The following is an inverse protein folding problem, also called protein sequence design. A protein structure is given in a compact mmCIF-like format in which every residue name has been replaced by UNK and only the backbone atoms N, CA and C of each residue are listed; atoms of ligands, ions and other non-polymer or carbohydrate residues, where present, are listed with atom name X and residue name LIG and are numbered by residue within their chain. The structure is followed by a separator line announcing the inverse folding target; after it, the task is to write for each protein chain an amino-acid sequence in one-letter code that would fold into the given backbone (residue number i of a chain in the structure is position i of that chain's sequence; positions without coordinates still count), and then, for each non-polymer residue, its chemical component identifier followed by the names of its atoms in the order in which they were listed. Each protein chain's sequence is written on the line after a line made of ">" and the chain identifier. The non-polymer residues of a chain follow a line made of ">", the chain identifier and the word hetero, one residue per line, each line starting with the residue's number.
data_IF_423465325346
#
_entry.id   IF_423465325346
#
_cell.length_a   1.000
_cell.length_b   1.000
_cell.length_c   1.000
_cell.angle_alpha   90.00
_cell.angle_beta   90.00
_cell.angle_gamma   90.00
#
_symmetry.space_group_name_H-M   'P 1'
#
loop_
_entity.id
_entity.type
_entity.pdbx_description
1 polymer ?
#
# COMPACT_ATOMS: atom_id res chain seq x y z
N UNK A 1 -32.89 34.69 71.84
CA UNK A 1 -33.58 35.69 71.55
C UNK A 1 -34.07 35.01 69.74
N UNK A 2 -35.58 35.38 69.43
CA UNK A 2 -35.90 35.25 67.85
C UNK A 2 -35.36 34.13 67.22
N UNK A 3 -36.30 32.87 66.67
CA UNK A 3 -37.25 32.73 65.81
C UNK A 3 -36.52 32.69 64.12
N UNK A 4 -36.65 31.73 63.48
CA UNK A 4 -37.48 32.09 62.21
C UNK A 4 -37.31 30.39 61.14
N UNK A 5 -37.69 29.65 61.43
CA UNK A 5 -38.39 29.89 59.46
C UNK A 5 -37.73 28.94 58.86
N UNK A 6 -37.97 27.47 58.23
CA UNK A 6 -39.52 27.11 57.77
C UNK A 6 -39.30 25.25 56.78
N UNK A 7 -40.43 25.18 57.15
CA UNK A 7 -40.47 23.92 56.06
C UNK A 7 -39.93 22.85 55.33
N UNK A 8 -40.25 21.65 55.97
CA UNK A 8 -41.57 20.23 54.98
C UNK A 8 -40.44 20.45 54.02
N UNK A 9 -40.66 18.60 53.61
CA UNK A 9 -39.50 18.17 52.73
C UNK A 9 -40.58 17.84 50.86
N UNK A 10 -39.37 16.71 50.55
CA UNK A 10 -40.00 16.01 48.99
C UNK A 10 -39.42 16.55 47.85
N UNK A 11 -38.56 15.19 47.46
CA UNK A 11 -38.54 15.08 46.52
C UNK A 11 -37.29 13.90 46.21
N UNK A 12 -37.54 12.90 45.92
CA UNK A 12 -38.02 12.11 45.03
C UNK A 12 -36.60 11.80 44.03
N UNK A 13 -36.28 10.33 44.09
CA UNK A 13 -35.61 9.60 43.29
C UNK A 13 -34.25 10.05 42.57
N UNK A 14 -33.52 9.79 42.93
CA UNK A 14 -32.34 9.44 42.16
C UNK A 14 -31.49 7.68 42.57
N UNK A 15 -32.05 7.27 43.03
CA UNK A 15 -31.56 5.54 43.32
C UNK A 15 -32.35 5.00 41.67
N UNK A 16 -31.64 4.14 41.15
CA UNK A 16 -31.93 3.11 39.97
C UNK A 16 -31.86 3.60 38.53
N UNK A 17 -30.80 4.20 38.76
CA UNK A 17 -30.20 4.56 36.85
C UNK A 17 -28.92 3.96 37.01
N UNK A 18 -27.97 3.55 37.54
CA UNK A 18 -26.40 2.98 37.64
C UNK A 18 -26.46 1.54 37.29
N UNK A 19 -27.78 0.59 37.38
CA UNK A 19 -27.48 -0.39 36.79
C UNK A 19 -27.58 -0.82 35.29
N UNK A 20 -26.31 -0.19 34.67
CA UNK A 20 -26.61 -0.02 33.46
C UNK A 20 -24.82 -0.56 32.66
N UNK A 21 -25.15 -1.91 32.18
CA UNK A 21 -24.33 -2.75 31.37
C UNK A 21 -22.70 -2.61 31.26
N UNK A 22 -22.21 -3.32 32.50
CA UNK A 22 -20.86 -3.80 32.18
C UNK A 22 -20.96 -5.20 30.92
N UNK A 23 -20.93 -4.74 29.67
CA UNK A 23 -20.83 -5.95 28.67
C UNK A 23 -18.92 -6.01 29.59
N UNK A 24 -18.61 -7.61 29.40
CA UNK A 24 -17.17 -8.14 29.29
C UNK A 24 -16.99 -7.73 27.73
N UNK A 25 -16.28 -6.67 27.52
CA UNK A 25 -15.21 -6.73 25.97
C UNK A 25 -14.12 -7.75 26.47
N UNK A 26 -14.68 -9.09 25.45
CA UNK A 26 -14.18 -9.54 25.42
C UNK A 26 -13.13 -9.23 23.87
N UNK A 27 -11.78 -8.48 24.41
CA UNK A 27 -11.09 -7.96 23.07
C UNK A 27 -10.47 -9.55 22.53
N UNK A 28 -10.83 -10.00 21.53
CA UNK A 28 -10.43 -10.73 20.47
C UNK A 28 -8.65 -9.89 20.20
N UNK A 29 -7.45 -10.62 20.68
CA UNK A 29 -6.58 -9.93 20.30
C UNK A 29 -6.85 -9.93 18.42
N UNK A 30 -6.00 -8.69 18.33
CA UNK A 30 -6.09 -8.33 16.46
C UNK A 30 -4.96 -9.63 16.10
N UNK A 31 -5.70 -10.20 14.62
CA UNK A 31 -5.03 -11.44 13.83
C UNK A 31 -3.66 -10.75 13.91
N UNK A 32 -2.95 -11.86 13.90
CA UNK A 32 -1.51 -11.65 13.65
C UNK A 32 -1.39 -10.79 12.72
N UNK A 33 -0.31 -10.10 12.27
CA UNK A 33 0.05 -9.72 11.04
C UNK A 33 0.47 -10.55 10.13
N UNK A 34 -0.36 -9.88 9.18
CA UNK A 34 0.23 -11.07 7.46
C UNK A 34 1.81 -11.18 7.89
N UNK A 35 2.03 -12.33 7.32
CA UNK A 35 4.00 -12.44 7.43
C UNK A 35 4.31 -11.35 6.24
N UNK A 36 5.30 -10.88 6.94
CA UNK A 36 5.56 -9.96 5.92
C UNK A 36 6.42 -10.64 4.18
N UNK A 37 5.91 -10.34 2.98
CA UNK A 37 5.67 -11.16 2.24
C UNK A 37 7.22 -10.17 1.77
N UNK A 38 7.98 -11.08 2.26
CA UNK A 38 9.47 -10.61 1.58
C UNK A 38 9.02 -10.61 0.04
N UNK A 39 9.56 -9.76 -0.87
CA UNK A 39 8.77 -9.26 -2.24
C UNK A 39 9.64 -10.75 -2.50
N UNK A 40 9.10 -12.12 -3.51
CA UNK A 40 9.54 -13.22 -4.09
C UNK A 40 10.79 -12.88 -4.97
N UNK A 41 11.78 -13.23 -4.77
CA UNK A 41 13.37 -12.39 -5.60
C UNK A 41 13.20 -12.65 -7.37
N UNK A 42 12.17 -13.09 -7.18
CA UNK A 42 12.00 -13.38 -9.10
C UNK A 42 11.65 -11.85 -9.56
N UNK A 43 10.16 -11.43 -8.45
CA UNK A 43 9.86 -10.14 -8.36
C UNK A 43 10.40 -8.77 -8.24
N UNK A 44 11.34 -8.70 -7.24
CA UNK A 44 12.84 -8.32 -7.51
C UNK A 44 13.68 -8.07 -8.06
N UNK A 45 14.46 -8.97 -8.49
CA UNK A 45 14.54 -9.12 -9.72
C UNK A 45 14.05 -8.27 -10.79
N UNK A 46 12.70 -8.72 -11.55
CA UNK A 46 11.88 -8.48 -12.67
C UNK A 46 12.14 -6.62 -12.39
N UNK A 47 11.74 -6.06 -11.15
CA UNK A 47 11.84 -4.55 -10.74
C UNK A 47 12.78 -4.10 -11.22
N UNK A 48 14.30 -4.89 -10.80
CA UNK A 48 15.33 -4.43 -10.51
C UNK A 48 15.94 -3.95 -12.49
N UNK A 49 15.53 -5.42 -12.81
CA UNK A 49 15.59 -5.51 -14.58
C UNK A 49 15.22 -4.51 -15.02
N UNK A 50 13.79 -4.75 -15.02
CA UNK A 50 12.71 -3.63 -15.79
C UNK A 50 12.71 -2.04 -15.99
N UNK A 51 13.14 -1.54 -14.11
CA UNK A 51 13.52 -0.17 -14.01
C UNK A 51 14.87 0.39 -14.72
N UNK A 52 15.81 -0.91 -15.03
CA UNK A 52 17.24 -0.62 -15.99
C UNK A 52 17.13 0.01 -17.30
N UNK A 53 15.82 -1.62 -17.53
CA UNK A 53 15.92 -1.11 -18.95
C UNK A 53 14.53 0.16 -19.59
N UNK A 54 14.18 0.62 -18.59
CA UNK A 54 13.27 1.47 -18.88
C UNK A 54 13.73 2.70 -18.62
N UNK A 55 14.67 2.97 -17.75
CA UNK A 55 15.25 4.19 -17.98
C UNK A 55 16.30 4.69 -19.32
N UNK A 56 16.95 3.31 -19.52
CA UNK A 56 17.86 3.82 -20.39
C UNK A 56 17.44 3.94 -22.08
N UNK A 57 16.07 3.04 -21.74
CA UNK A 57 15.50 3.03 -23.01
C UNK A 57 15.05 4.55 -23.04
N UNK A 58 13.83 5.13 -22.28
CA UNK A 58 13.50 7.03 -22.20
C UNK A 58 14.34 7.26 -21.98
N UNK A 59 16.10 7.85 -21.58
CA UNK A 59 16.91 8.29 -21.79
C UNK A 59 17.73 8.24 -23.32
N UNK A 60 17.11 7.47 -24.07
CA UNK A 60 17.84 6.81 -25.00
C UNK A 60 16.65 7.61 -26.15
N UNK A 61 15.69 7.43 -26.02
CA UNK A 61 14.15 8.52 -26.67
C UNK A 61 14.28 9.89 -27.08
N UNK A 62 14.89 10.17 -25.37
CA UNK A 62 14.72 11.22 -25.31
C UNK A 62 16.17 12.44 -25.58
N UNK A 63 16.87 11.47 -26.02
CA UNK A 63 18.43 11.70 -26.68
C UNK A 63 18.34 11.75 -28.55
N UNK A 64 17.22 10.84 -29.24
CA UNK A 64 17.49 11.02 -30.05
C UNK A 64 16.52 11.65 -30.56
N UNK A 65 15.65 12.62 -29.66
CA UNK A 65 13.99 13.58 -30.05
C UNK A 65 13.38 12.14 -30.94
N UNK A 66 13.05 10.96 -30.20
CA UNK A 66 12.18 10.29 -30.75
C UNK A 66 10.73 10.42 -29.64
N UNK A 67 9.41 10.17 -29.99
CA UNK A 67 8.12 10.06 -29.52
C UNK A 67 8.42 9.36 -28.30
N UNK A 68 7.08 9.76 -27.40
CA UNK A 68 7.27 8.86 -26.04
C UNK A 68 5.90 7.54 -26.26
N UNK A 69 6.57 5.78 -26.69
CA UNK A 69 6.39 5.13 -27.22
C UNK A 69 6.68 3.69 -26.59
N UNK A 70 6.80 4.04 -24.87
CA UNK A 70 7.62 3.17 -24.50
C UNK A 70 6.73 1.33 -24.34
N UNK A 71 5.45 1.29 -24.60
CA UNK A 71 4.57 0.20 -24.74
C UNK A 71 5.42 -0.47 -26.56
N UNK A 72 5.70 0.37 -27.27
CA UNK A 72 5.69 -0.49 -28.54
C UNK A 72 7.42 -1.24 -28.88
N UNK A 73 7.98 -0.89 -27.71
CA UNK A 73 9.44 -1.58 -27.48
C UNK A 73 9.58 -2.85 -27.61
N UNK A 74 10.44 -3.57 -27.90
CA UNK A 74 10.88 -4.88 -28.00
C UNK A 74 11.53 -5.44 -26.37
N UNK A 75 12.18 -4.47 -25.74
CA UNK A 75 11.88 -4.53 -24.37
C UNK A 75 11.18 -4.83 -23.85
N UNK A 76 10.02 -4.11 -23.90
CA UNK A 76 8.65 -3.58 -23.01
C UNK A 76 8.35 -5.36 -23.53
N UNK A 77 8.19 -5.94 -24.61
CA UNK A 77 7.47 -7.31 -24.75
C UNK A 77 8.34 -8.60 -24.36
N UNK A 78 9.80 -8.48 -24.48
CA UNK A 78 10.47 -9.63 -24.84
C UNK A 78 10.64 -9.76 -23.33
N UNK A 79 11.23 -8.98 -22.34
CA UNK A 79 11.12 -9.29 -20.66
C UNK A 79 12.44 -9.63 -20.49
N UNK A 80 13.90 -9.37 -20.95
CA UNK A 80 15.17 -9.83 -21.00
C UNK A 80 15.69 -9.81 -19.32
N UNK A 81 15.99 -11.40 -19.31
CA UNK A 81 16.37 -10.93 -17.76
C UNK A 81 15.70 -12.13 -17.14
N UNK A 82 14.67 -12.77 -17.92
CA UNK A 82 14.11 -14.13 -17.10
C UNK A 82 15.05 -15.07 -17.50
N UNK A 83 14.96 -15.85 -16.53
CA UNK A 83 15.67 -17.61 -16.74
C UNK A 83 14.31 -18.59 -15.86
N UNK A 84 14.17 -19.67 -16.78
CA UNK A 84 13.15 -20.48 -16.42
C UNK A 84 13.31 -20.88 -14.79
N UNK A 85 14.37 -21.01 -14.11
CA UNK A 85 14.96 -21.26 -13.16
C UNK A 85 14.24 -20.72 -12.03
N UNK A 86 14.00 -19.27 -12.71
CA UNK A 86 13.87 -18.47 -11.32
C UNK A 86 11.93 -18.52 -10.56
N UNK A 87 11.42 -18.74 -11.30
CA UNK A 87 10.07 -19.70 -11.12
C UNK A 87 8.68 -18.89 -12.85
N UNK A 88 7.44 -18.97 -12.47
CA UNK A 88 6.57 -18.58 -13.49
C UNK A 88 7.17 -17.13 -14.23
N UNK A 89 7.12 -17.18 -15.41
CA UNK A 89 7.14 -15.99 -16.31
C UNK A 89 6.43 -15.02 -16.45
N UNK A 90 4.64 -15.54 -16.30
CA UNK A 90 3.70 -14.36 -16.26
C UNK A 90 3.79 -13.60 -14.50
N UNK A 91 4.70 -13.39 -13.26
CA UNK A 91 4.66 -12.59 -12.54
C UNK A 91 5.81 -12.22 -12.52
N UNK A 92 6.93 -12.31 -13.29
CA UNK A 92 8.23 -12.10 -13.59
C UNK A 92 7.83 -10.83 -14.63
N UNK A 93 7.16 -11.37 -15.82
CA UNK A 93 6.87 -10.24 -16.83
C UNK A 93 5.84 -8.82 -16.59
N UNK A 94 5.19 -9.26 -15.78
CA UNK A 94 4.16 -8.29 -15.26
C UNK A 94 4.53 -7.38 -14.04
N UNK A 95 5.44 -7.42 -13.64
CA UNK A 95 6.22 -6.76 -12.78
C UNK A 95 7.48 -5.85 -13.56
N UNK A 96 8.37 -6.81 -14.59
CA UNK A 96 8.81 -6.12 -15.37
C UNK A 96 8.43 -5.06 -16.28
N UNK A 97 7.37 -5.03 -17.26
CA UNK A 97 6.59 -4.19 -17.48
C UNK A 97 6.20 -2.84 -16.62
N UNK A 98 5.82 -3.32 -16.10
CA UNK A 98 5.31 -1.87 -14.59
C UNK A 98 6.84 -1.18 -14.61
N UNK A 99 7.88 -1.55 -13.86
CA UNK A 99 8.95 -1.24 -13.42
C UNK A 99 9.88 -0.27 -14.92
N UNK A 100 9.56 -1.29 -15.66
CA UNK A 100 10.10 -0.61 -16.97
C UNK A 100 9.56 0.84 -17.37
N UNK A 101 7.94 1.02 -17.12
CA UNK A 101 7.80 1.99 -17.36
C UNK A 101 7.74 3.04 -16.56
N UNK A 102 8.26 2.85 -15.39
CA UNK A 102 8.12 3.71 -14.18
C UNK A 102 9.71 4.30 -14.57
N UNK A 103 11.04 3.13 -15.12
CA UNK A 103 11.96 4.18 -15.33
C UNK A 103 11.82 4.91 -16.72
N UNK A 104 10.96 4.07 -17.66
CA UNK A 104 10.96 5.15 -18.87
C UNK A 104 10.29 6.40 -18.89
N UNK A 105 9.50 6.56 -17.83
CA UNK A 105 8.87 8.10 -17.79
C UNK A 105 9.85 8.76 -16.59
N UNK A 106 10.68 7.87 -15.88
CA UNK A 106 11.20 9.06 -15.40
C UNK A 106 12.83 9.29 -16.36
N UNK A 107 13.07 8.66 -16.80
CA UNK A 107 14.29 9.50 -17.65
C UNK A 107 13.66 9.99 -18.75
N UNK A 108 12.53 10.07 -19.41
CA UNK A 108 11.75 10.72 -20.25
C UNK A 108 11.52 12.14 -20.01
N UNK A 109 11.07 12.44 -18.49
CA UNK A 109 10.20 13.82 -18.37
C UNK A 109 11.14 13.99 -17.34
N UNK A 110 11.85 13.62 -16.47
CA UNK A 110 12.53 13.71 -14.99
C UNK A 110 14.18 13.98 -15.17
N UNK A 111 14.93 14.10 -16.10
CA UNK A 111 16.07 14.35 -16.13
C UNK A 111 16.59 14.91 -14.99
#
# INVERSE_FOLDING_TARGET
>A
MKTASLTLPSALFAALLLAGCSHPTYYAPPPPPPPAYAVPPLIERAHQEGFRWGTQMGARDISNNLGHHPRQDRVFHDTPGYEPNMGPYEPYRDAFRQAYLDGYERAYYRR
#
